data_IF_625521137335
#
_entry.id   IF_625521137335
#
_cell.length_a   1.000
_cell.length_b   1.000
_cell.length_c   1.000
_cell.angle_alpha   90.00
_cell.angle_beta   90.00
_cell.angle_gamma   90.00
#
_symmetry.space_group_name_H-M   'P 1'
#
loop_
_entity.id
_entity.type
_entity.pdbx_description
1 polymer ?
#
# COMPACT_ATOMS: atom_id res chain seq x y z
N UNK A 1 -19.84 1.10 -15.01
CA UNK A 1 -18.95 1.50 -13.10
C UNK A 1 -18.45 2.98 -13.24
N UNK A 2 -18.89 3.83 -13.04
CA UNK A 2 -18.31 5.14 -12.81
C UNK A 2 -17.16 4.95 -11.89
N UNK A 3 -16.18 6.16 -12.20
CA UNK A 3 -14.76 6.28 -11.51
C UNK A 3 -14.66 6.06 -9.98
N UNK A 4 -15.91 6.55 -9.18
CA UNK A 4 -15.94 6.40 -7.98
C UNK A 4 -16.48 5.21 -7.61
N UNK A 5 -17.06 4.51 -8.26
CA UNK A 5 -17.53 3.02 -7.90
C UNK A 5 -16.04 1.73 -7.78
N UNK A 6 -15.22 2.12 -8.80
CA UNK A 6 -13.85 1.58 -9.15
C UNK A 6 -12.79 2.01 -7.96
N UNK A 7 -13.17 2.87 -8.05
CA UNK A 7 -12.03 3.64 -6.90
C UNK A 7 -12.10 2.69 -5.26
N UNK A 8 -13.44 2.84 -4.78
CA UNK A 8 -14.17 2.27 -3.67
C UNK A 8 -13.78 0.57 -4.36
N UNK A 9 -13.74 -0.13 -4.68
CA UNK A 9 -13.78 -1.50 -5.31
C UNK A 9 -12.59 -1.88 -4.73
N UNK A 10 -11.43 -0.96 -5.58
CA UNK A 10 -9.93 -1.16 -5.03
C UNK A 10 -9.46 -1.03 -3.40
N UNK A 11 -10.07 0.31 -3.27
CA UNK A 11 -9.83 -0.01 -1.47
C UNK A 11 -10.33 -1.26 -0.95
N UNK A 12 -11.40 -1.61 -1.15
CA UNK A 12 -12.32 -2.46 -0.39
C UNK A 12 -10.98 -4.04 -0.29
N UNK A 13 -10.64 -4.18 -1.72
CA UNK A 13 -9.59 -5.04 -2.14
C UNK A 13 -8.16 -4.99 -1.39
N UNK A 14 -7.86 -3.80 -0.87
CA UNK A 14 -6.32 -3.62 0.20
C UNK A 14 -7.22 -3.90 1.19
N UNK A 15 -8.28 -3.67 1.66
CA UNK A 15 -8.26 -4.07 3.42
C UNK A 15 -8.49 -5.56 3.43
N UNK A 16 -9.13 -5.78 2.28
CA UNK A 16 -9.64 -7.32 1.90
C UNK A 16 -7.98 -8.46 2.02
N UNK A 17 -7.10 -8.03 1.14
CA UNK A 17 -5.58 -8.09 1.52
C UNK A 17 -4.88 -7.71 2.73
N UNK A 18 -5.11 -6.25 3.27
CA UNK A 18 -4.36 -6.41 4.87
C UNK A 18 -5.31 -7.59 6.06
N UNK A 19 -6.17 -7.97 5.65
CA UNK A 19 -6.73 -9.06 6.79
C UNK A 19 -6.03 -10.15 6.46
N UNK A 20 -5.90 -10.68 5.32
CA UNK A 20 -4.95 -11.67 4.93
C UNK A 20 -3.95 -11.62 5.15
N UNK A 21 -3.01 -10.49 5.21
CA UNK A 21 -1.75 -10.16 5.94
C UNK A 21 -2.26 -10.73 7.44
N UNK A 22 -2.40 -10.54 7.95
CA UNK A 22 -2.86 -10.47 9.48
C UNK A 22 -3.30 -11.91 9.86
N UNK A 23 -4.07 -12.47 9.19
CA UNK A 23 -4.20 -14.06 9.36
C UNK A 23 -3.14 -14.91 9.03
N UNK A 24 -2.26 -14.44 7.94
CA UNK A 24 -0.77 -15.05 7.96
C UNK A 24 0.23 -14.66 8.68
N UNK A 25 0.06 -13.81 9.54
CA UNK A 25 0.82 -13.36 10.44
C UNK A 25 -0.06 -13.86 11.84
N UNK A 26 -0.58 -14.46 12.24
CA UNK A 26 -1.36 -15.11 12.74
C UNK A 26 -1.39 -16.56 13.24
N UNK A 27 -1.17 -16.83 11.83
CA UNK A 27 -0.34 -18.22 11.69
C UNK A 27 0.97 -18.57 11.98
N UNK A 28 1.94 -17.58 11.60
CA UNK A 28 3.08 -17.54 11.77
C UNK A 28 4.02 -17.71 10.47
N UNK A 29 3.21 -17.20 9.56
CA UNK A 29 3.52 -16.87 8.02
C UNK A 29 4.04 -15.18 8.00
N UNK A 30 5.26 -15.22 8.32
CA UNK A 30 5.80 -13.78 7.96
C UNK A 30 6.16 -13.19 6.95
N UNK A 31 6.49 -13.88 5.74
CA UNK A 31 6.71 -14.38 4.32
C UNK A 31 5.34 -13.95 3.65
N UNK A 32 4.54 -14.82 3.79
CA UNK A 32 3.64 -14.61 2.93
C UNK A 32 2.19 -13.41 3.43
N UNK A 33 2.64 -12.84 5.28
CA UNK A 33 2.17 -11.71 5.95
C UNK A 33 2.70 -10.56 5.05
N UNK A 34 3.91 -10.35 4.82
CA UNK A 34 4.30 -9.47 4.43
C UNK A 34 4.24 -8.84 2.79
N UNK A 35 3.76 -10.24 1.97
CA UNK A 35 3.73 -10.33 1.04
C UNK A 35 2.05 -9.67 0.46
N UNK A 36 1.17 -10.20 1.26
CA UNK A 36 -0.24 -9.71 1.36
C UNK A 36 -0.61 -7.89 2.42
N UNK A 37 0.64 -7.56 3.22
CA UNK A 37 0.21 -6.10 3.27
C UNK A 37 1.61 -5.59 2.22
N UNK A 38 1.99 -5.79 1.71
CA UNK A 38 2.22 -4.95 0.20
C UNK A 38 1.43 -5.03 -0.59
N UNK A 39 0.76 -6.01 -0.92
CA UNK A 39 -0.05 -5.94 -1.95
C UNK A 39 -1.39 -4.63 -1.09
N UNK A 40 -1.71 -4.98 -0.37
CA UNK A 40 -2.99 -3.63 0.59
C UNK A 40 -2.20 -2.51 0.14
N UNK A 41 -1.26 -2.32 0.46
CA UNK A 41 -0.35 -0.85 0.09
C UNK A 41 -0.11 -0.19 -1.05
N UNK A 42 -0.03 -1.60 -2.22
CA UNK A 42 -0.17 -0.97 -3.09
C UNK A 42 -1.43 -0.81 -4.28
N UNK A 43 -2.37 -1.80 -3.65
CA UNK A 43 -3.87 -1.53 -4.18
C UNK A 43 -4.43 -0.43 -3.77
N UNK A 44 -4.23 0.40 -2.50
CA UNK A 44 -4.49 1.69 -1.79
C UNK A 44 -4.19 2.63 -2.84
N UNK A 45 -2.22 2.53 -3.45
CA UNK A 45 -1.80 3.69 -3.85
C UNK A 45 -2.42 3.90 -5.01
N UNK A 46 -2.45 2.49 -5.87
CA UNK A 46 -3.21 2.24 -7.39
C UNK A 46 -4.81 3.10 -7.06
N UNK A 47 -5.53 3.01 -5.79
CA UNK A 47 -6.73 3.98 -5.91
C UNK A 47 -6.86 5.19 -5.59
N UNK A 48 -5.84 5.72 -5.18
CA UNK A 48 -5.41 7.24 -4.79
C UNK A 48 -4.91 7.30 -6.21
N UNK A 49 -4.09 7.02 -6.92
CA UNK A 49 -3.36 7.72 -8.10
C UNK A 49 -4.75 7.99 -8.99
N UNK A 50 -5.71 6.89 -9.33
CA UNK A 50 -6.79 6.67 -9.79
C UNK A 50 -7.63 7.59 -9.69
N UNK A 51 -7.70 8.14 -8.25
CA UNK A 51 -8.51 9.26 -8.12
C UNK A 51 -8.61 10.83 -8.46
N UNK A 52 -7.33 10.87 -8.12
CA UNK A 52 -6.14 12.32 -8.03
C UNK A 52 -6.00 12.11 -9.58
N UNK A 53 -5.88 11.44 -10.71
CA UNK A 53 -5.47 11.80 -12.00
C UNK A 53 -6.51 10.66 -12.99
N UNK A 54 -7.61 10.39 -12.69
CA UNK A 54 -8.18 9.24 -13.94
C UNK A 54 -7.46 8.00 -14.51
N UNK A 55 -6.65 7.59 -14.06
CA UNK A 55 -5.23 7.15 -14.94
C UNK A 55 -5.03 5.86 -13.24
N UNK A 56 -5.05 4.59 -14.28
CA UNK A 56 -4.74 3.72 -13.22
C UNK A 56 -3.52 2.88 -13.40
N UNK A 57 -2.38 2.58 -12.21
CA UNK A 57 -1.12 2.17 -12.62
C UNK A 57 -1.43 0.89 -12.29
N UNK A 58 -0.21 0.02 -13.86
CA UNK A 58 -0.59 -1.42 -13.77
C UNK A 58 0.57 -1.72 -12.95
N UNK A 59 1.59 -1.36 -12.91
CA UNK A 59 2.92 -1.85 -12.40
C UNK A 59 3.66 -1.05 -11.45
N UNK A 60 4.49 -1.69 -10.34
CA UNK A 60 4.90 -0.82 -9.49
C UNK A 60 5.92 0.36 -9.69
N UNK A 61 6.63 0.31 -10.77
CA UNK A 61 7.07 1.51 -11.00
C UNK A 61 6.12 2.28 -11.71
N UNK A 62 5.12 1.91 -12.35
CA UNK A 62 3.51 3.56 -12.38
C UNK A 62 3.41 3.82 -11.55
N UNK A 63 3.19 2.90 -10.57
CA UNK A 63 2.45 3.32 -9.02
C UNK A 63 3.52 4.48 -8.20
N UNK A 64 4.67 4.12 -8.17
CA UNK A 64 5.89 4.76 -7.75
C UNK A 64 5.77 6.25 -8.57
N UNK A 65 5.68 6.23 -9.36
CA UNK A 65 5.74 7.24 -10.88
C UNK A 65 4.57 8.14 -10.06
N UNK A 66 3.55 7.82 -10.19
CA UNK A 66 1.75 8.46 -9.91
C UNK A 66 2.21 9.37 -8.59
N UNK A 67 2.45 8.48 -7.62
CA UNK A 67 2.32 8.93 -6.33
C UNK A 67 3.67 9.74 -5.96
N UNK A 68 4.92 9.85 -7.04
CA UNK A 68 6.07 10.93 -6.80
C UNK A 68 5.46 12.26 -7.59
N UNK A 69 4.39 11.88 -8.65
CA UNK A 69 3.74 13.56 -9.08
C UNK A 69 3.22 14.15 -8.26
N UNK A 70 2.19 13.46 -7.68
CA UNK A 70 1.33 13.46 -6.22
C UNK A 70 2.80 14.66 -5.40
N UNK A 71 2.82 13.91 -4.83
CA UNK A 71 4.16 14.55 -4.28
C UNK A 71 5.11 15.60 -3.62
N UNK A 72 4.74 16.44 -5.50
CA UNK A 72 5.35 17.76 -5.54
C UNK A 72 5.51 18.43 -4.64
N UNK A 73 4.35 18.88 -4.73
CA UNK A 73 3.70 20.08 -3.74
C UNK A 73 2.64 19.68 -3.10
N UNK A 74 2.41 18.53 -2.33
CA UNK A 74 1.84 18.64 -1.19
C UNK A 74 2.69 17.48 0.11
N UNK A 75 2.32 18.31 1.37
CA UNK A 75 3.95 17.65 2.34
C UNK A 75 2.57 15.67 2.47
N UNK A 76 1.14 15.97 2.31
CA UNK A 76 0.50 14.74 3.13
C UNK A 76 0.44 13.19 1.85
N UNK A 77 1.14 13.86 0.59
CA UNK A 77 1.65 12.94 -0.58
C UNK A 77 2.88 12.55 -0.09
N UNK A 78 3.88 13.37 0.38
CA UNK A 78 4.94 12.86 0.43
C UNK A 78 5.16 12.49 1.72
N UNK A 79 4.54 12.43 2.57
CA UNK A 79 4.42 11.64 3.62
C UNK A 79 4.32 10.00 3.53
N UNK A 80 3.06 10.08 2.07
CA UNK A 80 2.57 8.84 2.14
C UNK A 80 4.00 8.20 1.27
N UNK A 81 4.20 8.67 0.02
CA UNK A 81 5.22 8.32 -0.26
C UNK A 81 6.63 7.49 -0.16
N UNK A 82 6.99 8.65 1.48
CA UNK A 82 7.88 7.35 2.68
C UNK A 82 7.31 6.18 2.69
N UNK A 83 6.72 6.47 3.43
CA UNK A 83 5.72 4.98 3.82
C UNK A 83 5.56 3.70 2.94
N UNK A 84 5.14 4.38 1.51
CA UNK A 84 5.21 3.18 0.89
C UNK A 84 6.40 2.78 0.30
N UNK A 85 7.35 3.83 0.27
CA UNK A 85 9.15 3.40 -0.03
C UNK A 85 9.56 2.42 0.66
N UNK A 86 8.70 2.43 2.40
CA UNK A 86 9.23 1.33 3.35
C UNK A 86 8.60 0.55 2.99
N UNK A 87 6.93 0.33 2.39
CA UNK A 87 6.66 -0.84 2.40
C UNK A 87 7.60 -1.54 0.93
N UNK A 88 8.05 -0.91 0.20
CA UNK A 88 8.85 -1.70 -0.63
C UNK A 88 9.77 -2.40 -0.57
N UNK A 89 10.60 -1.78 0.24
CA UNK A 89 11.85 -1.71 0.70
C UNK A 89 11.79 -3.55 1.30
N UNK A 90 11.26 -3.12 3.31
CA UNK A 90 10.80 -4.19 4.02
C UNK A 90 9.98 -5.19 3.74
N UNK A 91 8.67 -4.71 3.22
CA UNK A 91 7.73 -5.72 2.77
C UNK A 91 8.07 -6.55 1.46
N UNK A 92 8.50 -5.80 0.60
CA UNK A 92 8.07 -6.29 -0.80
C UNK A 92 9.55 -6.82 -1.36
N UNK A 93 10.57 -6.17 -1.18
CA UNK A 93 12.07 -6.59 -1.53
C UNK A 93 12.73 -7.40 -0.38
N UNK A 94 13.02 -6.73 0.58
CA UNK A 94 13.41 -7.98 1.91
C UNK A 94 12.56 -9.39 2.20
N UNK A 95 11.46 -8.87 2.90
CA UNK A 95 11.27 -10.05 3.64
C UNK A 95 10.67 -10.98 2.58
N UNK A 96 9.84 -10.63 1.44
CA UNK A 96 9.28 -11.22 0.74
C UNK A 96 9.51 -11.91 -0.33
N UNK A 97 10.89 -10.95 -1.09
CA UNK A 97 11.42 -11.72 -2.37
C UNK A 97 12.62 -12.12 -2.13
N UNK A 98 13.65 -11.53 -1.01
CA UNK A 98 14.91 -12.04 -0.47
C UNK A 98 15.13 -12.82 0.54
N UNK A 99 13.62 -13.49 0.66
CA UNK A 99 13.27 -14.12 1.83
C UNK A 99 14.09 -13.85 3.84
N UNK A 100 14.53 -12.29 3.43
CA UNK A 100 15.19 -11.55 4.88
C UNK A 100 13.99 -11.05 5.85
N UNK A 101 13.90 -11.35 6.44
CA UNK A 101 12.39 -10.34 7.65
C UNK A 101 12.63 -10.28 8.39
N UNK A 102 14.05 -9.87 8.42
CA UNK A 102 14.72 -9.25 9.76
C UNK A 102 15.38 -7.80 10.25
N UNK A 103 14.88 -6.90 11.04
CA UNK A 103 14.42 -7.38 12.44
C UNK A 103 12.92 -8.33 12.19
N UNK A 104 12.74 -8.78 12.77
CA UNK A 104 10.74 -9.65 12.66
C UNK A 104 10.18 -8.59 13.52
N UNK A 105 10.60 -7.94 14.09
CA UNK A 105 9.98 -6.56 15.12
C UNK A 105 8.92 -5.08 14.21
N UNK A 106 9.99 -5.16 13.27
CA UNK A 106 9.91 -4.06 12.20
C UNK A 106 8.94 -4.65 11.10
N UNK A 107 9.00 -5.60 10.83
CA UNK A 107 8.47 -6.57 9.47
C UNK A 107 6.94 -6.38 10.15
N UNK A 108 6.36 -7.12 11.32
CA UNK A 108 4.86 -6.82 12.12
C UNK A 108 4.96 -5.58 12.39
N UNK A 109 5.46 -4.60 12.79
CA UNK A 109 5.05 -3.13 13.03
C UNK A 109 4.65 -2.67 11.64
N UNK A 110 5.40 -2.67 10.37
CA UNK A 110 4.95 -2.41 9.24
C UNK A 110 3.34 -2.99 8.38
N UNK A 111 3.87 -4.12 9.24
CA UNK A 111 2.30 -4.66 8.74
C UNK A 111 0.78 -4.36 9.40
N UNK A 112 1.21 -4.15 10.24
CA UNK A 112 0.13 -3.20 11.50
C UNK A 112 -0.16 -2.14 10.73
N UNK A 113 0.78 -1.13 10.18
CA UNK A 113 0.93 0.26 9.79
C UNK A 113 0.10 0.45 8.57
N UNK A 114 -0.05 -0.86 7.63
CA UNK A 114 -0.43 -0.80 6.68
C UNK A 114 -2.48 -0.44 6.68
N UNK A 115 -2.57 -0.59 7.52
CA UNK A 115 -3.95 -0.46 7.73
C UNK A 115 -4.30 1.29 8.04
N UNK A 116 -3.34 1.84 9.00
CA UNK A 116 -3.56 3.37 8.36
C UNK A 116 -2.67 4.18 7.37
N UNK A 117 -2.28 3.25 6.44
CA UNK A 117 -1.78 3.63 5.37
C UNK A 117 -3.11 3.36 4.30
N UNK A 118 -3.65 2.68 4.25
CA UNK A 118 -5.27 2.89 3.38
C UNK A 118 -6.07 3.68 3.83
N UNK A 119 -5.68 3.58 5.20
CA UNK A 119 -7.12 4.78 5.58
C UNK A 119 -6.56 6.09 5.21
N UNK A 120 -5.25 6.39 5.40
CA UNK A 120 -4.86 7.96 5.11
C UNK A 120 -5.08 8.30 3.12
N UNK A 121 -4.71 7.01 2.38
CA UNK A 121 -4.06 7.19 0.69
C UNK A 121 -6.03 7.61 0.73
N UNK A 122 -7.10 6.35 1.09
CA UNK A 122 -8.45 6.90 1.13
C UNK A 122 -8.75 7.97 1.47
N UNK A 123 -8.61 8.89 2.74
CA UNK A 123 -9.07 9.98 2.42
C UNK A 123 -8.43 11.26 1.81
N UNK A 124 -7.31 10.84 1.53
CA UNK A 124 -6.41 11.98 0.67
C UNK A 124 -7.27 11.59 -1.01
N UNK A 125 -7.49 10.48 -1.39
CA UNK A 125 -8.60 10.17 -2.99
C UNK A 125 -10.05 10.72 -2.55
N UNK A 126 -10.54 10.86 -1.53
CA UNK A 126 -12.08 11.73 -1.79
C UNK A 126 -12.33 12.97 -1.01
N UNK A 127 -10.65 13.59 -1.25
CA UNK A 127 -10.55 15.09 -1.34
C UNK A 127 -10.92 16.07 -2.97
N UNK A 128 -11.61 17.17 -2.82
CA UNK A 128 -11.97 17.20 -4.04
C UNK A 128 -10.76 18.14 -4.72
#
# INVERSE_FOLDING_TARGET
MTATSHVKEIFDDARFMHTEALERLAAGDLRDAAEKAWCATKRATIALILARTGREPTTTTQTSGGLRVLARNDERYRSLRQRYAICISELHSSCFYDNHCEPEELIIEVIHETAQYIQDAEALASEG
#
